data_IF_904465969869
#
_entry.id   IF_904465969869
#
_cell.length_a   1.000
_cell.length_b   1.000
_cell.length_c   1.000
_cell.angle_alpha   90.00
_cell.angle_beta   90.00
_cell.angle_gamma   90.00
#
_symmetry.space_group_name_H-M   'P 1'
#
loop_
_entity.id
_entity.type
_entity.pdbx_description
1 polymer ?
#
# COMPACT_ATOMS: atom_id res chain seq x y z
N UNK A 1 3.57 14.51 47.44
CA UNK A 1 2.85 13.36 47.81
C UNK A 1 3.08 12.32 46.73
N UNK A 2 3.71 11.12 47.30
CA UNK A 2 3.73 9.90 46.44
C UNK A 2 2.95 8.52 46.64
N UNK A 3 2.66 8.37 45.38
CA UNK A 3 2.36 6.94 45.82
C UNK A 3 3.08 6.04 44.13
N UNK A 4 3.62 5.50 44.44
CA UNK A 4 3.89 4.05 43.98
C UNK A 4 3.11 2.68 43.51
N UNK A 5 2.41 2.41 42.81
CA UNK A 5 2.05 1.07 42.63
C UNK A 5 2.94 0.29 41.76
N UNK A 6 3.92 -0.56 42.26
CA UNK A 6 4.38 -2.15 41.35
C UNK A 6 3.54 -3.12 41.54
N UNK A 7 3.32 -3.66 40.72
CA UNK A 7 2.45 -5.50 40.56
C UNK A 7 3.55 -6.28 39.84
N UNK A 8 3.83 -7.06 40.69
CA UNK A 8 5.12 -7.97 40.20
C UNK A 8 3.69 -9.44 39.55
N UNK A 9 4.00 -9.56 38.80
CA UNK A 9 3.92 -10.94 38.15
C UNK A 9 4.74 -12.75 37.91
N UNK A 10 4.36 -13.33 38.60
CA UNK A 10 5.33 -14.37 39.19
C UNK A 10 5.28 -15.28 37.98
N UNK A 11 6.56 -15.70 37.48
CA UNK A 11 6.85 -17.04 36.60
C UNK A 11 6.02 -18.18 37.61
N UNK A 12 5.28 -19.20 36.89
CA UNK A 12 5.23 -20.44 36.77
C UNK A 12 5.58 -21.06 35.84
N UNK A 13 7.03 -21.54 36.57
CA UNK A 13 7.44 -22.93 35.88
C UNK A 13 6.71 -24.51 35.76
N UNK A 14 6.02 -25.30 35.08
CA UNK A 14 5.69 -26.40 35.18
C UNK A 14 6.63 -27.61 34.70
N UNK A 15 7.37 -27.97 35.32
CA UNK A 15 8.26 -28.94 35.10
C UNK A 15 7.53 -30.40 35.21
N UNK A 16 7.60 -31.50 34.15
CA UNK A 16 6.75 -32.74 34.39
C UNK A 16 7.83 -33.64 34.46
N UNK A 17 8.21 -34.60 35.15
CA UNK A 17 9.35 -35.73 34.82
C UNK A 17 9.06 -36.85 33.72
N UNK A 18 10.16 -37.54 33.71
CA UNK A 18 9.90 -38.72 32.82
C UNK A 18 9.87 -39.89 34.05
N UNK A 19 9.08 -40.74 32.95
CA UNK A 19 8.61 -42.05 33.67
C UNK A 19 9.32 -43.16 32.49
N UNK A 20 10.13 -43.93 33.43
CA UNK A 20 11.13 -45.22 32.64
C UNK A 20 10.11 -46.37 33.12
N UNK A 21 10.41 -47.41 31.58
CA UNK A 21 9.91 -48.37 31.69
C UNK A 21 8.86 -49.03 31.12
N UNK A 22 9.49 -49.39 30.14
CA UNK A 22 9.43 -51.40 29.68
C UNK A 22 9.84 -51.49 28.68
N UNK A 23 10.87 -52.51 29.20
CA UNK A 23 11.66 -53.16 27.28
C UNK A 23 11.07 -54.74 27.81
N UNK A 24 9.86 -54.78 25.75
CA UNK A 24 10.08 -56.18 25.91
C UNK A 24 9.25 -56.62 24.33
N UNK A 25 10.19 -58.13 24.17
CA UNK A 25 10.03 -58.16 22.91
C UNK A 25 10.34 -57.89 21.34
N UNK A 26 11.67 -58.44 21.08
CA UNK A 26 11.65 -58.11 19.92
C UNK A 26 10.70 -59.14 18.66
N UNK A 27 9.77 -58.81 17.72
CA UNK A 27 8.81 -59.53 16.71
C UNK A 27 9.92 -59.28 15.49
N UNK A 28 10.51 -60.24 14.87
CA UNK A 28 11.18 -59.77 13.53
C UNK A 28 9.85 -59.09 12.67
N UNK A 29 10.62 -58.38 12.46
CA UNK A 29 9.61 -57.43 11.02
C UNK A 29 9.84 -58.01 9.81
N UNK A 30 8.81 -58.15 8.73
CA UNK A 30 8.85 -58.45 7.63
C UNK A 30 9.61 -57.56 6.95
N UNK A 31 10.47 -57.76 5.57
CA UNK A 31 11.39 -56.81 5.17
C UNK A 31 10.23 -56.58 4.34
N UNK A 32 10.02 -54.60 4.10
CA UNK A 32 8.68 -54.22 3.21
C UNK A 32 9.47 -54.33 1.66
N UNK A 33 8.76 -55.03 1.23
CA UNK A 33 8.95 -55.31 -0.20
C UNK A 33 8.99 -53.58 -0.74
N UNK A 34 10.02 -53.29 -2.30
CA UNK A 34 10.42 -52.21 -2.46
C UNK A 34 8.78 -52.21 -3.23
N UNK A 35 8.17 -50.37 -2.92
CA UNK A 35 7.51 -50.05 -3.38
C UNK A 35 7.84 -49.78 -4.57
N UNK A 36 7.50 -49.83 -5.90
CA UNK A 36 8.00 -49.01 -7.02
C UNK A 36 7.15 -47.64 -7.21
N UNK A 37 8.13 -46.49 -7.25
CA UNK A 37 6.66 -45.43 -6.64
C UNK A 37 6.81 -44.95 -8.94
N UNK A 38 5.79 -44.93 -9.14
CA UNK A 38 5.64 -44.64 -10.74
C UNK A 38 5.87 -43.07 -10.90
N UNK A 39 7.44 -43.27 -11.33
CA UNK A 39 7.77 -41.43 -12.07
C UNK A 39 6.83 -40.35 -12.57
N UNK A 40 6.33 -39.74 -11.79
CA UNK A 40 5.55 -38.58 -12.13
C UNK A 40 5.91 -37.81 -13.49
N UNK A 41 5.25 -38.28 -14.42
CA UNK A 41 5.37 -37.53 -15.69
C UNK A 41 5.43 -35.58 -15.66
N UNK A 42 6.21 -35.19 -16.27
CA UNK A 42 6.22 -33.67 -15.53
C UNK A 42 5.69 -33.19 -16.21
N UNK A 43 4.74 -32.55 -15.12
CA UNK A 43 3.35 -31.79 -15.28
C UNK A 43 4.00 -30.57 -16.60
N UNK A 44 3.28 -30.50 -17.89
CA UNK A 44 3.77 -29.00 -18.87
C UNK A 44 3.68 -27.87 -17.49
N UNK A 45 4.81 -27.33 -18.33
CA UNK A 45 5.13 -25.64 -17.52
C UNK A 45 3.96 -25.06 -18.26
N UNK A 46 3.19 -24.59 -17.16
CA UNK A 46 2.42 -23.61 -17.87
C UNK A 46 2.73 -22.37 -18.85
N UNK A 47 2.53 -22.62 -19.86
CA UNK A 47 3.22 -21.24 -20.98
C UNK A 47 2.62 -20.08 -20.70
N UNK A 48 3.52 -19.00 -20.76
CA UNK A 48 3.19 -17.63 -19.86
C UNK A 48 2.28 -17.35 -21.07
N UNK A 49 1.25 -16.67 -20.19
CA UNK A 49 0.25 -15.78 -21.05
C UNK A 49 0.87 -14.61 -21.36
N UNK A 50 0.00 -13.84 -22.38
CA UNK A 50 0.81 -12.60 -23.24
C UNK A 50 0.47 -11.63 -22.31
N UNK A 51 1.59 -10.41 -21.94
CA UNK A 51 1.00 -9.18 -21.34
C UNK A 51 0.47 -8.65 -21.87
N UNK A 52 -0.59 -8.09 -21.29
CA UNK A 52 -1.25 -6.89 -22.11
C UNK A 52 -0.25 -5.36 -22.59
N UNK A 53 -1.24 -4.73 -23.52
CA UNK A 53 0.43 -3.72 -24.04
C UNK A 53 0.09 -2.48 -22.83
N UNK A 54 -0.90 -2.50 -21.92
CA UNK A 54 -1.22 -1.56 -20.92
C UNK A 54 -0.28 -1.76 -19.81
N UNK A 55 0.14 -3.40 -19.62
CA UNK A 55 0.79 -4.00 -18.17
C UNK A 55 2.08 -3.92 -18.57
N UNK A 56 2.62 -3.60 -20.34
CA UNK A 56 4.02 -3.13 -20.77
C UNK A 56 4.59 -1.90 -20.49
N UNK A 57 3.37 -1.09 -20.67
CA UNK A 57 3.46 0.39 -20.20
C UNK A 57 3.78 0.65 -18.98
N UNK A 58 3.02 0.14 -17.93
CA UNK A 58 3.24 0.27 -16.73
C UNK A 58 4.31 0.13 -16.04
N UNK A 59 4.79 -1.51 -16.65
CA UNK A 59 6.48 -1.77 -16.38
C UNK A 59 7.44 -0.86 -16.90
N UNK A 60 7.35 -0.49 -18.25
CA UNK A 60 8.33 0.49 -18.45
C UNK A 60 8.72 1.62 -18.05
N UNK A 61 7.01 2.41 -18.11
CA UNK A 61 7.26 3.46 -16.87
C UNK A 61 7.57 3.06 -14.90
N UNK A 62 7.48 2.06 -14.41
CA UNK A 62 8.14 1.22 -13.25
C UNK A 62 9.59 1.65 -13.69
N UNK A 63 10.24 1.11 -14.57
CA UNK A 63 11.68 1.07 -14.65
C UNK A 63 12.37 2.48 -14.25
N UNK A 64 11.50 3.34 -15.34
CA UNK A 64 11.80 5.20 -15.66
C UNK A 64 11.61 5.44 -13.90
N UNK A 65 10.78 5.04 -13.51
CA UNK A 65 10.26 5.56 -11.84
C UNK A 65 11.63 5.08 -10.56
N UNK A 66 12.02 4.04 -11.13
CA UNK A 66 12.87 3.40 -10.37
C UNK A 66 14.48 4.03 -10.60
N UNK A 67 14.60 4.82 -11.81
CA UNK A 67 15.65 5.58 -12.14
C UNK A 67 15.74 6.93 -11.61
N UNK A 68 14.41 7.87 -11.45
CA UNK A 68 13.92 8.77 -10.98
C UNK A 68 14.29 8.82 -9.83
N UNK A 69 13.36 7.94 -8.73
CA UNK A 69 14.36 7.61 -7.39
C UNK A 69 15.14 7.53 -7.11
N UNK A 70 16.42 7.33 -7.48
CA UNK A 70 17.70 6.95 -7.61
C UNK A 70 18.42 8.70 -7.25
N UNK A 71 17.32 9.62 -8.15
CA UNK A 71 17.97 10.79 -8.40
C UNK A 71 17.28 11.88 -8.28
N UNK A 72 16.01 11.61 -7.48
CA UNK A 72 15.54 12.72 -7.03
C UNK A 72 14.65 12.31 -5.08
N UNK A 73 15.72 13.29 -4.21
CA UNK A 73 15.33 12.99 -3.08
C UNK A 73 14.38 13.35 -2.48
N UNK A 74 13.69 12.19 -1.63
CA UNK A 74 12.04 12.26 -1.03
C UNK A 74 11.49 11.45 -2.00
N UNK A 75 11.45 11.27 -3.37
CA UNK A 75 11.01 10.52 -4.19
C UNK A 75 10.40 9.42 -3.64
N UNK A 76 9.15 8.61 -3.36
CA UNK A 76 8.85 7.75 -3.13
C UNK A 76 8.31 6.59 -4.15
N UNK A 77 7.66 7.31 -5.10
CA UNK A 77 7.13 6.65 -6.42
C UNK A 77 6.52 7.20 -7.50
N UNK A 78 5.95 7.24 -7.85
CA UNK A 78 4.81 7.28 -9.23
C UNK A 78 3.37 7.37 -8.70
N UNK A 79 2.38 8.05 -9.32
CA UNK A 79 0.49 7.28 -9.62
C UNK A 79 0.21 7.47 -10.74
N UNK A 80 -0.47 7.07 -10.95
CA UNK A 80 -1.04 6.53 -12.19
C UNK A 80 -2.51 6.73 -12.66
N UNK A 81 -3.37 7.63 -13.07
CA UNK A 81 -4.89 7.59 -12.83
C UNK A 81 -4.95 7.75 -14.61
N UNK A 82 -5.51 6.71 -14.92
CA UNK A 82 -5.57 6.83 -16.44
C UNK A 82 -7.00 7.51 -17.06
N UNK A 83 -8.11 7.37 -16.37
CA UNK A 83 -9.12 8.03 -16.62
C UNK A 83 -9.35 9.44 -16.18
N UNK A 84 -8.12 10.47 -15.48
CA UNK A 84 -8.20 11.34 -14.75
C UNK A 84 -6.86 11.81 -15.79
N UNK A 85 -6.24 11.12 -16.34
CA UNK A 85 -4.93 11.43 -17.22
C UNK A 85 -3.75 12.13 -15.92
N UNK A 86 -3.47 11.15 -14.83
CA UNK A 86 -2.69 11.81 -13.65
C UNK A 86 -1.29 10.96 -14.11
N UNK A 87 -0.58 11.58 -14.14
CA UNK A 87 1.29 10.22 -14.21
C UNK A 87 1.70 11.81 -13.42
N UNK A 88 2.37 11.55 -12.18
CA UNK A 88 2.82 12.28 -10.97
C UNK A 88 4.10 11.94 -10.47
N UNK A 89 4.97 12.07 -10.26
CA UNK A 89 6.05 12.16 -9.04
C UNK A 89 5.35 12.14 -8.17
N UNK A 90 5.55 10.98 -6.61
CA UNK A 90 5.31 11.03 -5.57
C UNK A 90 5.99 11.50 -4.37
N UNK A 91 6.16 12.30 -3.89
CA UNK A 91 7.34 13.00 -2.49
C UNK A 91 6.75 13.19 -0.97
N UNK A 92 7.49 12.26 -0.14
CA UNK A 92 6.92 12.48 1.03
C UNK A 92 7.20 13.57 1.53
N UNK A 93 6.62 13.99 2.95
CA UNK A 93 6.40 15.64 3.23
C UNK A 93 7.74 15.38 4.32
N UNK A 94 8.06 13.92 4.55
CA UNK A 94 9.36 13.40 5.88
C UNK A 94 8.32 13.52 7.29
N UNK A 95 9.61 13.56 8.24
CA UNK A 95 8.68 13.55 9.86
C UNK A 95 9.54 14.78 9.91
N UNK A 96 8.53 15.81 10.97
CA UNK A 96 9.02 16.55 11.39
C UNK A 96 7.68 17.87 11.24
N UNK A 97 8.88 19.03 12.04
CA UNK A 97 7.63 20.04 12.83
C UNK A 97 6.95 21.03 11.72
N UNK A 98 7.55 20.94 9.79
CA UNK A 98 7.58 21.45 8.95
C UNK A 98 6.49 20.41 8.17
N UNK A 99 5.89 19.51 8.31
CA UNK A 99 5.17 18.87 7.58
C UNK A 99 4.57 19.17 6.36
N UNK A 100 3.45 20.29 7.11
CA UNK A 100 2.31 20.91 6.24
C UNK A 100 2.70 21.99 5.21
N UNK A 101 4.37 22.35 5.83
CA UNK A 101 5.15 23.78 5.12
C UNK A 101 5.61 22.67 3.79
N UNK A 102 5.99 21.61 3.81
CA UNK A 102 6.99 20.79 3.16
C UNK A 102 5.65 20.19 2.18
N UNK A 103 4.57 19.64 2.47
CA UNK A 103 3.64 19.24 1.72
C UNK A 103 3.32 20.13 0.92
N UNK A 104 2.64 21.50 1.19
CA UNK A 104 2.49 22.73 0.21
C UNK A 104 3.51 23.13 -0.70
N UNK A 105 4.52 22.94 -0.61
CA UNK A 105 6.22 23.38 -0.85
C UNK A 105 5.97 21.74 -2.38
N UNK A 106 5.77 20.87 -2.33
CA UNK A 106 5.97 19.14 -2.91
C UNK A 106 4.67 20.02 -4.25
N UNK A 107 3.64 20.15 -3.48
CA UNK A 107 2.30 20.46 -4.31
C UNK A 107 2.21 21.38 -4.95
N UNK A 108 3.17 22.99 -5.07
CA UNK A 108 3.22 23.88 -5.81
C UNK A 108 4.13 23.23 -6.74
N UNK A 109 4.82 22.32 -6.94
CA UNK A 109 5.98 21.68 -8.06
C UNK A 109 4.50 20.95 -9.13
N UNK A 110 5.16 21.39 -10.52
CA UNK A 110 4.03 20.94 -11.37
C UNK A 110 3.90 19.85 -11.48
N UNK A 111 5.20 18.80 -11.54
CA UNK A 111 5.44 17.54 -11.41
C UNK A 111 5.48 16.60 -10.43
N UNK A 112 4.94 17.38 -8.99
CA UNK A 112 4.55 16.58 -7.45
C UNK A 112 3.71 16.37 -7.36
N UNK A 113 3.28 15.21 -6.64
CA UNK A 113 2.22 15.36 -5.47
C UNK A 113 3.03 14.60 -4.06
N UNK A 114 2.25 15.49 -3.15
CA UNK A 114 2.37 15.20 -1.84
C UNK A 114 2.08 13.60 -1.60
N UNK A 115 2.66 12.44 -0.75
CA UNK A 115 1.81 11.88 -0.01
C UNK A 115 2.66 11.18 1.23
N UNK A 116 1.81 11.02 2.25
CA UNK A 116 1.81 10.86 3.78
C UNK A 116 0.36 10.14 4.36
N UNK A 117 1.16 9.85 5.60
CA UNK A 117 0.16 8.98 6.47
C UNK A 117 -0.18 10.01 7.40
N UNK A 118 -1.82 10.07 7.17
CA UNK A 118 -2.52 10.51 8.51
C UNK A 118 -2.85 9.76 9.95
N UNK A 119 -2.11 8.91 9.78
CA UNK A 119 -2.43 7.56 10.61
C UNK A 119 -3.26 6.88 10.75
N UNK A 120 -4.24 6.68 9.93
CA UNK A 120 -5.13 5.88 9.27
C UNK A 120 -5.24 5.26 8.42
N UNK A 121 -4.93 5.77 7.26
CA UNK A 121 -4.19 5.55 5.74
C UNK A 121 -3.32 6.67 5.43
N UNK A 122 -2.69 6.37 4.19
CA UNK A 122 -2.07 7.11 2.62
C UNK A 122 -3.22 8.02 2.22
N UNK A 123 -2.59 9.36 2.60
CA UNK A 123 -3.55 10.49 1.90
C UNK A 123 -2.24 11.26 0.65
N UNK A 124 -2.72 11.60 -0.52
CA UNK A 124 -1.94 12.03 -1.81
C UNK A 124 -3.11 12.97 -2.06
N UNK A 125 -2.08 14.36 -2.34
CA UNK A 125 -2.75 15.88 -2.44
C UNK A 125 -1.71 16.59 -3.47
N UNK A 126 -2.68 17.02 -4.07
CA UNK A 126 -1.50 17.82 -5.05
C UNK A 126 -3.06 19.13 -5.78
N UNK A 127 -2.87 19.83 -6.25
CA UNK A 127 -3.82 21.42 -6.58
C UNK A 127 -4.22 20.86 -7.74
N UNK A 128 -5.86 21.39 -7.85
CA UNK A 128 -6.64 21.43 -9.41
C UNK A 128 -6.25 21.71 -10.51
N UNK A 129 -5.71 22.61 -10.37
CA UNK A 129 -4.49 23.14 -11.96
C UNK A 129 -3.72 22.80 -12.34
N UNK A 130 -3.50 21.20 -11.28
CA UNK A 130 -2.16 20.84 -11.92
C UNK A 130 -2.58 19.27 -12.15
N UNK A 131 -1.33 18.40 -11.46
CA UNK A 131 -1.71 16.69 -12.36
C UNK A 131 -3.40 16.43 -11.63
N UNK A 132 -3.84 16.81 -10.42
CA UNK A 132 -5.19 16.11 -9.83
C UNK A 132 -6.44 17.27 -10.79
N UNK A 133 -5.98 18.11 -12.08
CA UNK A 133 -7.44 18.61 -12.35
C UNK A 133 -8.61 18.36 -12.77
N UNK A 134 -8.66 16.39 -13.21
CA UNK A 134 -9.43 15.84 -13.79
C UNK A 134 -9.73 14.90 -12.81
N UNK A 135 -8.86 14.81 -11.58
CA UNK A 135 -9.62 14.06 -10.03
C UNK A 135 -11.02 13.96 -10.56
N UNK A 136 -11.98 15.07 -10.39
CA UNK A 136 -13.55 15.00 -10.38
C UNK A 136 -14.03 13.33 -11.65
N UNK A 137 -12.84 13.49 -13.01
CA UNK A 137 -13.47 12.43 -13.74
C UNK A 137 -13.10 10.96 -12.96
N UNK A 138 -12.70 10.68 -12.06
CA UNK A 138 -12.46 9.33 -11.71
C UNK A 138 -13.86 9.08 -10.95
N UNK A 139 -14.13 7.55 -11.67
CA UNK A 139 -15.57 7.36 -10.91
C UNK A 139 -15.03 5.72 -10.23
N UNK A 140 -16.31 5.27 -9.18
CA UNK A 140 -15.86 3.73 -9.03
C UNK A 140 -15.83 2.77 -10.20
N UNK A 141 -14.91 1.78 -9.45
CA UNK A 141 -14.42 0.94 -10.74
C UNK A 141 -13.23 1.32 -11.63
N UNK A 142 -13.07 2.61 -11.44
CA UNK A 142 -11.69 2.99 -12.03
C UNK A 142 -10.18 2.86 -11.43
N UNK A 143 -9.66 2.52 -12.43
CA UNK A 143 -7.85 2.07 -11.50
C UNK A 143 -6.99 2.98 -11.47
N UNK A 144 -5.99 3.08 -10.48
CA UNK A 144 -5.04 3.55 -10.44
C UNK A 144 -4.02 2.58 -10.42
N UNK A 145 -2.22 3.21 -10.29
CA UNK A 145 -1.47 2.34 -10.01
C UNK A 145 -0.08 3.31 -9.46
N UNK A 146 0.49 2.65 -8.59
CA UNK A 146 1.65 3.54 -8.01
C UNK A 146 2.46 2.36 -7.53
N UNK A 147 3.43 3.26 -8.99
CA UNK A 147 5.11 2.80 -9.41
C UNK A 147 5.78 3.07 -8.52
N UNK A 148 6.83 1.73 -8.06
CA UNK A 148 8.22 2.19 -7.06
C UNK A 148 9.23 1.79 -7.55
N UNK A 149 9.55 1.17 -8.80
CA UNK A 149 10.31 0.80 -9.40
C UNK A 149 10.35 -1.03 -8.99
N UNK A 150 10.51 -1.67 -7.96
CA UNK A 150 10.17 -2.60 -7.61
C UNK A 150 9.44 -3.72 -7.29
N UNK A 151 7.61 -2.37 -7.42
CA UNK A 151 6.84 -2.99 -7.14
C UNK A 151 5.60 -1.78 -7.83
N UNK A 152 4.65 -2.85 -8.41
CA UNK A 152 3.39 -1.93 -9.47
C UNK A 152 2.24 -2.24 -7.85
N UNK A 153 1.93 -1.36 -7.25
CA UNK A 153 0.58 -1.46 -6.52
C UNK A 153 -0.86 -1.01 -7.29
N UNK A 154 -1.59 -2.05 -7.70
CA UNK A 154 -3.28 -1.60 -8.38
C UNK A 154 -3.91 -1.43 -7.48
N UNK A 155 -4.97 -0.30 -7.58
CA UNK A 155 -5.52 0.20 -6.49
C UNK A 155 -7.27 0.13 -7.61
N UNK A 156 -8.39 -0.05 -7.03
CA UNK A 156 -9.43 0.49 -7.68
C UNK A 156 -9.99 1.48 -6.85
N UNK A 157 -10.69 2.74 -7.43
CA UNK A 157 -11.74 3.34 -6.87
C UNK A 157 -13.55 2.90 -6.34
N UNK A 158 -12.92 3.10 -4.98
CA UNK A 158 -14.26 2.74 -4.57
C UNK A 158 -15.33 3.54 -4.04
N UNK A 159 -14.81 4.86 -3.71
CA UNK A 159 -15.95 6.41 -3.42
C UNK A 159 -14.88 7.49 -3.81
N UNK A 160 -16.44 8.15 -4.07
CA UNK A 160 -15.90 9.74 -4.70
C UNK A 160 -16.68 10.44 -4.06
N UNK A 161 -16.15 11.65 -3.32
CA UNK A 161 -17.00 12.77 -2.71
C UNK A 161 -16.74 13.87 -2.53
N UNK A 162 -17.30 15.18 -2.28
CA UNK A 162 -16.93 16.33 -2.16
C UNK A 162 -16.25 16.03 0.34
N UNK A 163 -15.66 17.06 0.34
CA UNK A 163 -15.38 17.05 1.43
C UNK A 163 -14.87 18.35 1.84
N UNK A 164 -13.57 18.27 3.02
CA UNK A 164 -12.88 19.33 3.70
C UNK A 164 -11.96 19.05 3.92
N UNK A 165 -10.60 20.31 4.14
CA UNK A 165 -9.47 20.33 4.69
C UNK A 165 -9.52 21.38 5.38
N UNK A 166 -9.23 21.36 6.77
CA UNK A 166 -9.61 21.99 7.60
C UNK A 166 -8.25 22.38 7.94
N UNK A 167 -6.86 21.74 7.56
CA UNK A 167 -5.64 21.46 7.92
C UNK A 167 -5.31 20.79 8.83
N UNK A 168 -6.39 19.99 9.68
CA UNK A 168 -5.77 18.82 10.73
C UNK A 168 -5.84 17.21 9.61
N UNK A 169 -6.35 17.72 8.44
CA UNK A 169 -6.67 16.64 8.00
C UNK A 169 -7.95 16.95 6.69
N UNK A 170 -7.92 15.54 5.73
CA UNK A 170 -9.21 15.75 5.10
C UNK A 170 -10.75 14.83 5.76
N UNK A 171 -11.36 15.30 5.59
CA UNK A 171 -12.65 14.99 6.01
C UNK A 171 -14.20 14.94 5.29
N UNK A 172 -14.90 14.10 5.94
CA UNK A 172 -16.21 14.29 4.81
C UNK A 172 -17.13 15.16 5.53
N UNK A 173 -18.15 15.66 5.13
CA UNK A 173 -19.46 16.79 5.31
C UNK A 173 -19.59 16.75 6.95
N UNK A 174 -19.60 15.73 7.57
CA UNK A 174 -19.74 15.57 8.90
C UNK A 174 -18.19 14.58 10.07
N UNK A 175 -17.39 15.77 9.33
CA UNK A 175 -16.11 15.71 9.83
C UNK A 175 -15.17 14.60 10.07
N UNK A 176 -15.45 13.26 9.30
CA UNK A 176 -14.80 11.89 9.63
C UNK A 176 -14.05 12.11 8.58
N UNK A 177 -12.59 11.40 9.20
CA UNK A 177 -11.76 11.41 8.01
C UNK A 177 -11.74 10.21 6.92
N UNK A 178 -11.47 10.62 5.79
CA UNK A 178 -11.54 10.12 4.69
C UNK A 178 -11.12 9.22 4.32
N UNK A 179 -9.93 8.73 4.95
CA UNK A 179 -8.94 7.34 4.83
C UNK A 179 -9.54 6.20 5.80
N UNK A 180 -10.59 6.89 6.31
CA UNK A 180 -11.89 5.59 7.66
C UNK A 180 -12.87 4.86 5.92
N UNK A 181 -12.67 5.28 4.89
CA UNK A 181 -13.41 5.06 3.82
C UNK A 181 -12.72 4.35 2.77
N UNK A 182 -11.54 4.74 2.25
CA UNK A 182 -10.60 4.07 1.78
C UNK A 182 -9.13 3.95 2.33
N UNK A 183 -7.88 2.98 1.50
CA UNK A 183 -7.05 2.93 1.91
C UNK A 183 -6.02 3.71 1.21
N UNK A 184 -6.04 3.90 0.24
CA UNK A 184 -5.73 5.20 -0.23
C UNK A 184 -6.82 6.26 -0.77
N UNK A 185 -6.80 7.93 -0.20
CA UNK A 185 -6.99 9.09 -0.51
C UNK A 185 -6.39 10.10 -1.42
N UNK A 186 -6.76 10.32 -2.86
CA UNK A 186 -6.40 11.47 -3.07
C UNK A 186 -7.11 12.69 -2.96
N UNK A 187 -6.80 13.82 -2.81
CA UNK A 187 -7.98 14.80 -3.16
C UNK A 187 -6.97 16.11 -3.77
N UNK A 188 -7.97 17.05 -3.89
CA UNK A 188 -7.59 18.66 -4.57
C UNK A 188 -8.25 19.38 -4.12
N UNK A 189 -7.88 20.86 -3.92
CA UNK A 189 -8.99 21.89 -3.42
C UNK A 189 -9.65 22.40 -4.12
N UNK A 190 -10.93 22.22 -4.40
CA UNK A 190 -11.75 23.32 -5.23
C UNK A 190 -11.61 24.42 -5.25
N UNK A 191 -12.86 25.58 -5.72
CA UNK A 191 -12.45 26.73 -5.82
C UNK A 191 -12.25 27.55 -4.65
N UNK A 192 -11.94 26.88 -3.34
CA UNK A 192 -11.63 27.27 -2.03
C UNK A 192 -10.84 26.50 -1.10
N UNK A 193 -10.38 26.85 -0.62
CA UNK A 193 -9.03 25.77 -0.10
C UNK A 193 -9.75 25.02 0.74
N UNK A 194 -10.66 24.99 1.19
CA UNK A 194 -11.49 24.47 2.47
C UNK A 194 -12.50 23.35 2.00
N UNK A 195 -12.96 23.60 0.30
CA UNK A 195 -13.61 22.34 -0.03
C UNK A 195 -12.87 21.92 -1.17
N UNK A 196 -12.77 20.58 -1.16
CA UNK A 196 -11.67 19.36 -1.72
C UNK A 196 -12.44 18.39 -2.60
N UNK A 197 -12.53 17.97 -2.89
CA UNK A 197 -12.42 16.48 -4.19
C UNK A 197 -12.00 15.65 -3.98
N UNK A 198 -12.34 14.43 -3.38
CA UNK A 198 -11.96 13.26 -2.90
C UNK A 198 -12.46 11.92 -3.74
N UNK A 199 -11.34 11.42 -3.53
CA UNK A 199 -11.74 10.02 -4.37
C UNK A 199 -10.46 9.01 -3.67
N UNK A 200 -11.74 8.04 -3.04
CA UNK A 200 -10.96 6.64 -2.57
C UNK A 200 -10.39 6.15 -3.10
N UNK A 201 -9.49 5.20 -2.69
CA UNK A 201 -8.89 3.91 -3.55
C UNK A 201 -8.04 2.57 -2.67
N UNK A 202 -8.75 1.50 -3.03
CA UNK A 202 -8.50 0.14 -2.64
C UNK A 202 -7.72 -0.63 -2.97
N UNK A 203 -6.73 -0.77 -2.72
CA UNK A 203 -5.56 -2.27 -3.16
C UNK A 203 -6.23 -3.78 -3.81
N UNK A 204 -6.29 -4.05 -5.02
CA UNK A 204 -6.51 -5.06 -5.77
C UNK A 204 -5.49 -5.82 -5.94
N UNK A 205 -4.40 -5.41 -5.98
CA UNK A 205 -3.65 -5.94 -6.58
C UNK A 205 -1.77 -5.36 -6.72
N UNK A 206 -0.71 -6.76 -6.02
CA UNK A 206 0.42 -5.85 -5.69
C UNK A 206 1.47 -6.99 -6.61
N UNK A 207 2.17 -6.57 -7.54
CA UNK A 207 2.91 -7.01 -8.20
C UNK A 207 4.32 -6.53 -7.78
N UNK A 208 5.00 -7.98 -7.45
CA UNK A 208 6.75 -7.28 -7.46
C UNK A 208 7.54 -7.82 -8.72
N UNK A 209 8.66 -6.54 -8.75
CA UNK A 209 9.25 -7.75 -10.09
C UNK A 209 11.12 -7.23 -9.42
#
# INVERSE_FOLDING_TARGET
MAAALAALMALSLSCCAADETDAEQLAATPVPTPIVIPSSTPSPTPTPKPVSPEVQALMGLNAQTAEERNRREYMTGRLVIPSAAVNVALFSDGEGEDEAQIRQTICDAEDSAAIYSDGIGIVIADHNNQAFQLLSEVQPGNRAYILRGESITTLECGITFDGRNDGDGVTDADGVPATYYAEYICYTCGTDWTNVKIVGFNVIDEDLF
#
